data_IF_994874501561
#
_entry.id   IF_994874501561
#
_cell.length_a   1.000
_cell.length_b   1.000
_cell.length_c   1.000
_cell.angle_alpha   90.00
_cell.angle_beta   90.00
_cell.angle_gamma   90.00
#
_symmetry.space_group_name_H-M   'P 1'
#
loop_
_entity.id
_entity.type
_entity.pdbx_description
1 polymer ?
#
# COMPACT_ATOMS: atom_id res chain seq x y z
N UNK A 1 -19.89 10.20 10.48
CA UNK A 1 -19.22 8.99 10.61
C UNK A 1 -18.03 8.97 10.50
N UNK A 2 -17.28 8.47 11.53
CA UNK A 2 -15.64 8.57 11.42
C UNK A 2 -15.15 7.07 10.61
N UNK A 3 -14.64 6.78 9.68
CA UNK A 3 -14.33 5.58 9.22
C UNK A 3 -13.57 4.50 9.89
N UNK A 4 -13.71 3.74 9.76
CA UNK A 4 -13.03 2.45 10.89
C UNK A 4 -11.34 2.52 10.45
N UNK A 5 -10.80 2.67 9.43
CA UNK A 5 -9.64 3.09 9.25
C UNK A 5 -9.29 3.86 9.87
N UNK A 6 -9.43 4.99 10.34
CA UNK A 6 -9.67 6.56 10.74
C UNK A 6 -9.18 6.45 12.63
N UNK A 7 -10.42 5.68 12.92
CA UNK A 7 -10.41 4.93 14.45
C UNK A 7 -9.14 4.26 14.85
N UNK A 8 -8.51 2.96 13.94
CA UNK A 8 -7.39 2.20 14.09
C UNK A 8 -6.07 2.62 14.32
N UNK A 9 -5.99 3.92 13.18
CA UNK A 9 -4.78 4.86 13.41
C UNK A 9 -4.82 5.49 14.29
N UNK A 10 -5.64 5.73 15.12
CA UNK A 10 -5.55 6.58 15.85
C UNK A 10 -5.23 6.12 17.29
N UNK A 11 -5.43 5.10 17.15
CA UNK A 11 -4.91 3.91 18.51
C UNK A 11 -3.90 3.41 18.06
N UNK A 12 -3.18 3.25 17.01
CA UNK A 12 -1.63 3.04 16.71
C UNK A 12 -0.73 3.86 17.36
N UNK A 13 0.17 3.05 18.04
CA UNK A 13 1.19 4.05 18.68
C UNK A 13 2.35 4.74 18.18
N UNK A 14 2.68 4.04 16.89
CA UNK A 14 3.52 4.67 15.98
C UNK A 14 2.66 5.76 15.23
N UNK A 15 1.13 5.78 14.79
CA UNK A 15 0.75 7.26 14.74
C UNK A 15 0.59 8.37 15.60
N UNK A 16 0.85 8.11 16.91
CA UNK A 16 0.80 8.83 18.08
C UNK A 16 1.71 9.54 18.57
N UNK A 17 3.04 8.78 17.98
CA UNK A 17 4.82 9.23 17.71
C UNK A 17 4.66 10.58 16.56
N UNK A 18 4.19 10.80 15.74
CA UNK A 18 4.41 11.89 14.42
C UNK A 18 3.86 13.01 15.24
N UNK A 19 4.91 13.71 14.64
CA UNK A 19 4.17 15.27 14.82
C UNK A 19 2.46 15.66 14.45
N UNK A 20 2.53 16.49 15.04
CA UNK A 20 0.55 17.30 14.44
C UNK A 20 0.37 17.73 13.25
N UNK A 21 1.08 17.90 12.60
CA UNK A 21 1.26 18.19 11.16
C UNK A 21 0.77 16.98 10.46
N UNK A 22 1.72 15.75 10.71
CA UNK A 22 2.10 14.70 10.10
C UNK A 22 0.57 14.17 10.24
N UNK A 23 -0.03 13.90 11.81
CA UNK A 23 -1.38 13.33 12.34
C UNK A 23 -2.09 13.98 11.39
N UNK A 24 -2.62 15.46 11.16
CA UNK A 24 -3.78 15.80 10.70
C UNK A 24 -3.30 15.63 8.88
N UNK A 25 -2.34 15.76 8.40
CA UNK A 25 -2.79 15.12 6.98
C UNK A 25 -2.84 14.36 6.69
N UNK A 26 -2.12 12.70 7.28
CA UNK A 26 -2.36 11.53 7.15
C UNK A 26 -4.26 11.13 7.41
N UNK A 27 -4.45 11.59 8.68
CA UNK A 27 -5.88 11.13 9.00
C UNK A 27 -7.04 11.70 7.88
N UNK A 28 -6.41 13.10 7.42
CA UNK A 28 -7.22 13.57 6.40
C UNK A 28 -7.16 12.53 5.20
N UNK A 29 -6.40 12.23 4.65
CA UNK A 29 -5.60 11.46 3.51
C UNK A 29 -6.78 9.83 3.60
N UNK A 30 -5.91 9.55 4.99
CA UNK A 30 -6.91 8.04 5.10
C UNK A 30 -8.46 7.85 5.35
N UNK A 31 -9.25 8.76 6.04
CA UNK A 31 -10.37 9.03 5.55
C UNK A 31 -11.18 8.89 4.75
N UNK A 32 -10.29 9.37 3.90
CA UNK A 32 -11.23 9.56 1.96
C UNK A 32 -11.00 7.49 1.63
N UNK A 33 -10.56 6.93 1.74
CA UNK A 33 -10.23 5.36 1.38
C UNK A 33 -11.88 4.71 1.79
N UNK A 34 -11.75 3.76 0.85
CA UNK A 34 -13.26 2.85 1.21
C UNK A 34 -13.37 1.57 0.38
N UNK A 35 -13.48 0.70 1.03
CA UNK A 35 -13.94 -0.45 0.62
C UNK A 35 -13.53 -0.72 -1.00
N UNK A 36 -12.01 -1.64 -1.22
CA UNK A 36 -11.80 -1.64 -2.70
C UNK A 36 -11.07 -0.90 -2.82
N UNK A 37 -10.33 0.07 -2.30
CA UNK A 37 -9.45 1.52 -2.78
C UNK A 37 -8.30 0.75 -2.33
N UNK A 38 -7.09 1.05 -2.85
CA UNK A 38 -5.70 0.85 -2.98
C UNK A 38 -4.61 2.17 -2.66
N UNK A 39 -4.22 1.86 -0.80
CA UNK A 39 -3.27 2.22 -0.49
C UNK A 39 -1.97 2.37 -0.31
N UNK A 40 -1.11 3.13 -1.00
CA UNK A 40 0.31 3.19 -1.36
C UNK A 40 1.31 4.16 -0.78
N UNK A 41 2.57 3.37 -0.69
CA UNK A 41 3.26 4.72 0.07
C UNK A 41 3.67 5.87 -0.41
N UNK A 42 3.31 5.79 -2.37
CA UNK A 42 3.58 7.15 -2.89
C UNK A 42 2.17 8.08 -2.78
N UNK A 43 1.09 7.64 -2.10
CA UNK A 43 0.04 8.13 -1.67
C UNK A 43 0.21 9.27 -0.69
N UNK A 44 1.21 9.00 -0.09
CA UNK A 44 1.65 9.65 1.16
C UNK A 44 3.09 10.48 1.30
N UNK A 45 3.47 11.10 0.48
CA UNK A 45 5.10 11.62 0.04
C UNK A 45 4.85 13.18 0.67
N UNK A 46 3.82 13.71 0.29
CA UNK A 46 3.47 14.95 0.42
C UNK A 46 3.18 15.53 2.16
N UNK A 47 3.45 14.13 2.93
CA UNK A 47 2.54 14.28 4.50
C UNK A 47 4.58 14.24 4.55
N UNK A 48 5.45 13.82 4.48
CA UNK A 48 6.79 13.85 4.99
C UNK A 48 7.21 12.78 5.90
N UNK A 49 6.01 12.00 5.43
CA UNK A 49 6.30 10.55 6.29
C UNK A 49 7.51 9.76 5.70
N UNK A 50 8.61 9.06 6.48
CA UNK A 50 9.28 8.13 6.45
C UNK A 50 8.29 6.99 5.54
N UNK A 51 9.49 5.85 4.90
CA UNK A 51 9.00 4.64 4.59
C UNK A 51 8.90 3.89 5.58
N UNK A 52 9.20 4.01 6.69
CA UNK A 52 9.01 3.11 7.77
C UNK A 52 7.54 3.13 8.55
N UNK A 53 7.45 4.66 9.01
CA UNK A 53 6.64 5.53 9.60
C UNK A 53 5.04 4.95 9.01
N UNK A 54 5.03 4.95 7.54
CA UNK A 54 3.99 4.44 6.64
C UNK A 54 3.64 3.02 6.87
N UNK A 55 4.59 2.16 6.61
CA UNK A 55 4.49 0.85 6.98
C UNK A 55 4.31 0.00 8.22
N UNK A 56 4.67 0.69 8.94
CA UNK A 56 4.36 0.26 10.29
C UNK A 56 3.05 0.61 10.93
N UNK A 57 2.71 1.71 10.05
CA UNK A 57 0.79 2.15 10.54
C UNK A 57 0.20 1.24 9.55
N UNK A 58 0.13 1.03 8.17
CA UNK A 58 -0.54 -0.02 7.21
C UNK A 58 -0.27 -1.28 7.74
N UNK A 59 0.89 -2.01 8.24
CA UNK A 59 0.75 -3.44 9.15
C UNK A 59 0.00 -3.42 10.46
N UNK A 60 0.03 -2.53 11.13
CA UNK A 60 -0.96 -1.99 12.12
C UNK A 60 -2.51 -2.76 11.80
N UNK A 61 -2.72 -2.05 10.52
CA UNK A 61 -4.08 -2.04 9.70
C UNK A 61 -4.31 -3.37 9.72
N UNK A 62 -3.30 -4.12 9.01
CA UNK A 62 -3.29 -5.29 8.21
C UNK A 62 -3.61 -6.31 9.34
N UNK A 63 -2.66 -6.44 10.47
CA UNK A 63 -2.97 -7.09 11.50
C UNK A 63 -4.44 -6.84 12.25
N UNK A 64 -5.57 -5.36 12.32
CA UNK A 64 -6.81 -5.68 12.79
C UNK A 64 -7.33 -6.09 11.48
N UNK A 65 -7.51 -6.52 10.39
CA UNK A 65 -7.63 -6.83 9.30
C UNK A 65 -8.96 -5.98 8.32
N UNK A 66 -8.11 -4.40 8.59
CA UNK A 66 -8.75 -3.55 8.15
C UNK A 66 -8.37 -3.67 6.21
N UNK A 67 -7.07 -3.99 6.13
CA UNK A 67 -6.45 -3.69 4.91
C UNK A 67 -5.59 -5.50 5.01
N UNK A 68 -5.61 -5.69 3.24
CA UNK A 68 -4.66 -6.73 3.10
C UNK A 68 -3.48 -6.27 2.07
N UNK A 69 -2.29 -6.80 2.60
CA UNK A 69 -1.38 -6.18 1.94
C UNK A 69 -1.24 -6.73 0.33
N UNK A 70 -0.89 -6.30 -0.70
CA UNK A 70 -0.87 -6.68 -1.93
C UNK A 70 -0.02 -6.26 -2.37
N UNK A 71 0.98 -6.89 -3.74
CA UNK A 71 1.55 -6.90 -4.69
C UNK A 71 1.41 -6.44 -5.91
N UNK A 72 1.13 -5.31 -6.57
CA UNK A 72 1.37 -4.90 -7.89
C UNK A 72 2.58 -5.07 -8.68
N UNK A 73 2.38 -5.89 -10.11
CA UNK A 73 3.89 -6.16 -10.72
C UNK A 73 3.85 -5.06 -11.77
N UNK A 74 4.61 -4.82 -12.29
CA UNK A 74 5.25 -4.29 -13.30
C UNK A 74 5.98 -4.40 -14.37
N UNK A 75 6.02 -4.17 -15.16
CA UNK A 75 6.85 -4.74 -16.64
C UNK A 75 8.23 -4.11 -16.33
N UNK A 76 9.50 -4.79 -16.34
CA UNK A 76 10.15 -4.70 -16.16
C UNK A 76 10.96 -3.69 -17.23
N UNK A 77 10.35 -4.16 -18.79
CA UNK A 77 10.33 -3.21 -19.94
C UNK A 77 9.77 -2.17 -20.08
N UNK A 78 8.69 -2.04 -19.99
CA UNK A 78 7.62 -0.40 -19.77
C UNK A 78 7.81 0.46 -18.43
N UNK A 79 8.01 -0.48 -17.30
CA UNK A 79 7.90 0.26 -16.00
C UNK A 79 6.38 0.47 -16.04
N UNK A 80 5.61 0.20 -16.73
CA UNK A 80 4.13 0.26 -16.49
C UNK A 80 3.31 -0.95 -15.55
N UNK A 81 2.34 -0.15 -14.96
CA UNK A 81 1.60 -1.86 -14.40
C UNK A 81 1.17 -2.70 -15.00
N UNK A 82 1.49 -3.88 -14.57
CA UNK A 82 0.70 -5.49 -15.76
C UNK A 82 -0.89 -5.18 -15.27
N UNK A 83 -1.04 -4.74 -14.10
CA UNK A 83 -2.64 -5.26 -14.01
C UNK A 83 -2.72 -6.41 -13.09
N UNK A 84 -1.43 -6.85 -12.74
CA UNK A 84 -1.90 -8.06 -11.74
C UNK A 84 -1.66 -7.85 -9.88
N UNK A 85 -2.10 -8.55 -9.58
CA UNK A 85 -2.11 -8.54 -8.12
C UNK A 85 -1.96 -9.47 -7.40
N UNK A 86 -0.65 -9.99 -6.66
CA UNK A 86 -0.47 -10.89 -5.67
C UNK A 86 -0.68 -10.85 -3.79
N UNK A 87 -1.43 -11.86 -3.54
CA UNK A 87 -1.48 -11.35 -1.95
C UNK A 87 -0.50 -12.60 -1.52
N UNK A 88 0.54 -12.59 -1.98
CA UNK A 88 1.60 -13.97 -2.16
C UNK A 88 2.78 -13.43 -3.10
N UNK A 89 4.15 -13.07 -2.51
CA UNK A 89 5.22 -13.41 -3.58
C UNK A 89 5.81 -14.75 -3.74
N UNK A 90 6.11 -15.22 -4.56
CA UNK A 90 7.53 -16.14 -5.33
C UNK A 90 8.11 -15.52 -5.96
N UNK A 91 9.50 -15.04 -5.40
CA UNK A 91 10.18 -14.43 -6.66
C UNK A 91 11.10 -14.98 -7.77
N UNK A 92 10.55 -16.37 -8.14
CA UNK A 92 10.73 -16.91 -8.81
C UNK A 92 9.51 -17.60 -10.42
N UNK A 93 8.45 -16.34 -9.78
CA UNK A 93 7.20 -16.65 -10.80
C UNK A 93 7.14 -15.74 -12.05
N UNK A 94 6.65 -16.33 -12.59
CA UNK A 94 6.88 -15.69 -14.51
C UNK A 94 5.79 -15.38 -14.52
N UNK A 95 5.61 -14.04 -15.11
CA UNK A 95 4.40 -13.26 -15.53
C UNK A 95 4.44 -12.83 -16.93
N UNK A 96 2.94 -12.91 -17.49
CA UNK A 96 3.04 -12.51 -19.10
C UNK A 96 3.06 -11.20 -18.86
N UNK A 97 3.31 -10.19 -19.89
CA UNK A 97 2.92 -9.01 -20.08
C UNK A 97 2.29 -8.93 -21.12
N UNK A 98 0.85 -8.36 -21.32
CA UNK A 98 0.19 -8.43 -22.58
C UNK A 98 0.26 -7.36 -23.00
N UNK A 99 1.24 -6.05 -22.43
CA UNK A 99 1.45 -4.86 -23.60
C UNK A 99 2.90 -4.80 -24.46
N UNK A 100 3.36 -6.10 -23.77
CA UNK A 100 4.60 -5.85 -24.19
C UNK A 100 4.88 -7.32 -24.64
N UNK A 101 4.15 -8.67 -24.78
CA UNK A 101 4.00 -9.60 -25.32
C UNK A 101 5.44 -10.42 -24.82
N UNK A 102 5.90 -10.19 -23.69
CA UNK A 102 6.69 -10.91 -22.77
C UNK A 102 6.60 -11.47 -21.57
N UNK A 103 7.25 -12.47 -21.31
CA UNK A 103 7.31 -13.09 -19.68
C UNK A 103 8.59 -12.77 -19.23
N UNK A 104 8.30 -12.25 -18.13
CA UNK A 104 9.33 -11.79 -17.17
C UNK A 104 9.40 -12.81 -15.87
N UNK A 105 10.67 -12.39 -14.92
CA UNK A 105 10.38 -13.15 -13.01
C UNK A 105 10.46 -11.83 -12.30
N UNK A 106 9.08 -12.08 -11.38
CA UNK A 106 9.07 -11.45 -10.86
C UNK A 106 10.29 -11.34 -9.59
N UNK A 107 10.72 -9.65 -9.50
CA UNK A 107 11.95 -9.70 -8.50
C UNK A 107 11.41 -8.45 -7.91
N UNK A 108 12.35 -7.96 -6.79
CA UNK A 108 11.75 -6.53 -5.79
C UNK A 108 11.90 -5.76 -7.08
N UNK A 109 12.44 -5.19 -7.64
CA UNK A 109 12.54 -3.95 -8.78
C UNK A 109 11.41 -4.10 -9.22
N UNK A 110 10.51 -5.02 -9.39
CA UNK A 110 9.36 -5.00 -10.35
C UNK A 110 8.64 -5.08 -9.96
N UNK A 111 8.13 -4.68 -8.38
CA UNK A 111 6.81 -5.01 -7.49
C UNK A 111 6.49 -3.28 -6.94
N UNK A 112 5.79 -3.37 -6.92
CA UNK A 112 4.97 -2.68 -5.24
C UNK A 112 4.19 -2.73 -4.44
N UNK A 113 4.40 -2.46 -2.93
CA UNK A 113 3.47 -2.75 -2.33
C UNK A 113 2.40 -1.88 -2.02
N UNK A 114 1.48 -2.79 -2.05
CA UNK A 114 -0.35 -2.09 -1.99
C UNK A 114 -0.34 -2.78 -0.61
N UNK A 115 -2.01 -1.70 0.11
CA UNK A 115 -2.92 -2.25 1.02
C UNK A 115 -4.07 -1.78 0.29
N UNK A 116 -4.88 -2.96 0.19
CA UNK A 116 -6.47 -3.04 -0.28
C UNK A 116 -7.51 -3.03 0.90
N UNK A 117 -7.97 -2.05 0.89
CA UNK A 117 -9.27 -1.59 2.10
C UNK A 117 -9.96 -2.72 2.17
N UNK A 118 -10.80 -3.65 2.84
CA UNK A 118 -11.48 -4.52 3.11
C UNK A 118 -12.48 -3.83 3.79
N UNK A 119 -12.57 -2.95 4.79
CA UNK A 119 -13.71 -2.35 5.06
C UNK A 119 -14.50 -1.06 4.59
#
# INVERSE_FOLDING_TARGET
MQNLLTINVEKNKNFQSLDQHKKIKFLKKINRYKKNDFIQYSNFYEIDLSTNEFYTIMLDLEENHLVAKIFEVYSPYTHNSTGYTLDEIDLKDEIYCEETDEAFTVSPDNIKVKFKVIV
#
